data_IF_434384077188
#
_entry.id   IF_434384077188
#
_cell.length_a   1.000
_cell.length_b   1.000
_cell.length_c   1.000
_cell.angle_alpha   90.00
_cell.angle_beta   90.00
_cell.angle_gamma   90.00
#
_symmetry.space_group_name_H-M   'P 1'
#
loop_
_entity.id
_entity.type
_entity.pdbx_description
1 polymer ?
#
# COMPACT_ATOMS: atom_id res chain seq x y z
N UNK A 1 -19.18 -22.34 3.86
CA UNK A 1 -17.71 -23.32 3.79
C UNK A 1 -18.12 -24.13 4.42
N UNK A 2 -17.66 -25.76 3.98
CA UNK A 2 -18.18 -27.06 4.40
C UNK A 2 -17.52 -27.41 5.99
N UNK A 3 -18.08 -27.66 7.01
CA UNK A 3 -16.93 -28.20 7.92
C UNK A 3 -15.98 -28.81 8.06
N UNK A 4 -16.67 -29.55 6.89
CA UNK A 4 -15.49 -30.81 6.65
C UNK A 4 -14.38 -30.86 5.92
N UNK A 5 -14.60 -29.57 5.37
CA UNK A 5 -13.25 -28.82 4.60
C UNK A 5 -12.03 -27.91 6.10
N UNK A 6 -13.03 -27.69 6.99
CA UNK A 6 -12.20 -26.52 7.47
C UNK A 6 -11.30 -27.13 8.32
N UNK A 7 -11.78 -28.34 9.09
CA UNK A 7 -10.62 -29.62 9.94
C UNK A 7 -9.82 -29.76 9.31
N UNK A 8 -9.21 -29.85 7.95
CA UNK A 8 -8.01 -31.00 7.15
C UNK A 8 -7.29 -29.98 7.03
N UNK A 9 -7.38 -28.10 7.64
CA UNK A 9 -6.35 -27.40 7.14
C UNK A 9 -6.41 -26.61 8.40
N UNK A 10 -5.09 -26.30 8.76
CA UNK A 10 -4.24 -25.63 9.62
C UNK A 10 -4.71 -24.20 9.55
N UNK A 11 -5.60 -23.36 9.63
CA UNK A 11 -5.96 -22.01 9.32
C UNK A 11 -5.09 -21.15 10.47
N UNK A 12 -3.72 -20.79 9.60
CA UNK A 12 -3.26 -19.56 10.34
C UNK A 12 -3.90 -17.80 10.40
N UNK A 13 -3.95 -17.51 10.68
CA UNK A 13 -4.87 -15.87 10.82
C UNK A 13 -3.04 -15.42 10.53
N UNK A 14 -2.55 -14.51 9.58
CA UNK A 14 -1.68 -13.97 9.55
C UNK A 14 -2.09 -12.65 9.28
N UNK A 15 -2.09 -11.66 10.86
CA UNK A 15 -2.57 -10.23 10.70
C UNK A 15 -1.33 -9.61 9.86
N UNK A 16 -1.92 -7.63 9.54
CA UNK A 16 -1.26 -6.80 9.34
C UNK A 16 0.09 -6.99 9.96
N UNK A 17 1.01 -6.53 9.80
CA UNK A 17 2.16 -5.98 10.47
C UNK A 17 2.07 -5.05 11.50
N UNK A 18 1.93 -4.56 12.67
CA UNK A 18 2.16 -3.58 13.28
C UNK A 18 2.89 -2.24 12.68
N UNK A 19 3.80 -2.35 12.83
CA UNK A 19 4.80 -1.83 11.95
C UNK A 19 5.29 -1.77 10.36
N UNK A 20 4.42 -1.05 9.43
CA UNK A 20 3.98 -1.19 7.89
C UNK A 20 5.43 -0.85 7.58
N UNK A 21 6.07 0.21 7.90
CA UNK A 21 7.32 1.07 7.50
C UNK A 21 8.50 -0.15 7.64
N UNK A 22 8.21 -0.79 8.66
CA UNK A 22 9.29 -1.87 9.65
C UNK A 22 9.21 -3.30 8.62
N UNK A 23 8.31 -3.21 8.08
CA UNK A 23 7.86 -4.40 7.48
C UNK A 23 8.46 -4.27 5.73
N UNK A 24 8.01 -2.63 5.19
CA UNK A 24 8.60 -2.71 4.10
C UNK A 24 10.30 -2.49 4.34
N UNK A 25 10.67 -2.20 5.11
CA UNK A 25 12.53 -1.99 5.08
C UNK A 25 12.81 -4.00 5.47
N UNK A 26 12.44 -4.74 6.56
CA UNK A 26 12.62 -6.06 6.69
C UNK A 26 12.12 -6.73 5.01
N UNK A 27 11.42 -6.01 3.99
CA UNK A 27 11.61 -6.78 2.81
C UNK A 27 12.46 -6.33 1.80
N UNK A 28 12.42 -5.18 2.15
CA UNK A 28 13.62 -4.54 1.12
C UNK A 28 15.26 -4.67 0.77
N UNK A 29 15.25 -5.21 2.86
CA UNK A 29 16.92 -5.73 2.95
C UNK A 29 16.80 -7.52 2.37
N UNK A 30 15.38 -7.91 2.41
CA UNK A 30 15.68 -9.27 2.26
C UNK A 30 15.55 -9.45 0.90
N UNK A 31 14.79 -8.57 -0.03
CA UNK A 31 15.67 -8.88 -1.42
C UNK A 31 16.63 -8.31 -1.66
N UNK A 32 16.96 -7.11 -1.24
CA UNK A 32 18.01 -6.89 -1.20
C UNK A 32 19.32 -6.69 -0.08
N UNK A 33 20.06 -7.48 -0.58
CA UNK A 33 21.03 -7.43 1.39
C UNK A 33 21.88 -6.46 1.31
N UNK A 34 22.57 -5.99 -0.07
CA UNK A 34 23.67 -4.82 -0.39
C UNK A 34 22.77 -3.40 0.09
N UNK A 35 21.27 -3.07 0.32
CA UNK A 35 20.70 -2.32 0.74
C UNK A 35 21.16 -2.04 2.04
N UNK A 36 21.36 -0.68 2.50
CA UNK A 36 22.04 0.00 3.61
C UNK A 36 21.10 0.22 4.54
N UNK A 37 19.43 0.29 4.18
CA UNK A 37 18.31 0.29 5.10
C UNK A 37 17.56 1.87 4.71
N UNK A 38 16.99 2.23 5.38
CA UNK A 38 16.57 4.02 5.34
C UNK A 38 17.25 4.63 6.52
N UNK A 39 17.12 5.97 6.20
CA UNK A 39 17.72 6.83 6.82
C UNK A 39 16.97 7.09 8.11
N UNK A 40 17.85 7.63 9.49
CA UNK A 40 17.01 7.51 10.65
C UNK A 40 15.75 8.86 10.54
N UNK A 41 14.34 7.85 10.48
CA UNK A 41 13.21 9.22 10.56
C UNK A 41 12.82 9.00 9.29
N UNK A 42 13.42 8.78 8.51
CA UNK A 42 12.96 8.75 6.78
C UNK A 42 11.49 8.12 6.93
N UNK A 43 10.82 9.21 6.66
CA UNK A 43 9.12 8.85 5.79
C UNK A 43 8.82 7.56 4.75
N UNK A 44 7.94 6.49 5.48
CA UNK A 44 7.76 5.77 3.89
C UNK A 44 6.04 5.44 4.11
N UNK A 45 6.19 6.78 2.79
CA UNK A 45 4.73 6.93 2.43
C UNK A 45 4.43 5.75 1.98
N UNK A 46 4.30 4.60 1.42
CA UNK A 46 3.93 3.71 1.17
C UNK A 46 3.06 2.64 2.45
N UNK A 47 4.04 2.74 3.55
CA UNK A 47 4.04 2.62 5.12
C UNK A 47 2.74 3.11 4.96
N UNK A 48 2.90 4.27 5.19
CA UNK A 48 2.10 5.58 5.89
C UNK A 48 0.28 5.02 5.29
N UNK A 49 0.71 4.56 3.92
CA UNK A 49 -0.55 4.48 3.18
C UNK A 49 -1.42 2.95 3.55
N UNK A 50 -0.52 2.09 3.77
CA UNK A 50 -0.93 0.89 4.11
C UNK A 50 -1.50 0.82 5.59
N UNK A 51 -1.04 1.67 6.63
CA UNK A 51 -1.41 1.70 7.39
C UNK A 51 -3.18 2.56 8.02
N UNK A 52 -3.19 3.28 6.72
CA UNK A 52 -4.51 4.15 6.28
C UNK A 52 -5.47 3.15 6.14
N UNK A 53 -5.10 2.58 5.41
CA UNK A 53 -5.76 1.10 4.65
C UNK A 53 -6.08 0.22 5.61
N UNK A 54 -5.33 -0.33 6.49
CA UNK A 54 -5.68 -1.37 7.55
C UNK A 54 -6.23 -0.76 8.93
N UNK A 55 -7.02 0.50 8.69
CA UNK A 55 -7.52 1.30 9.60
C UNK A 55 -8.83 0.65 9.23
N UNK A 56 -9.50 0.85 7.48
CA UNK A 56 -10.45 0.57 6.70
C UNK A 56 -10.68 -1.09 6.87
N UNK A 57 -9.96 -1.74 5.99
CA UNK A 57 -9.98 -3.37 5.79
C UNK A 57 -8.72 -3.89 5.90
N UNK A 58 -7.98 -4.38 6.73
CA UNK A 58 -7.11 -5.18 7.34
C UNK A 58 -6.20 -5.54 5.87
N UNK A 59 -5.32 -5.38 5.65
CA UNK A 59 -4.62 -6.03 3.79
C UNK A 59 -3.13 -6.47 4.63
N UNK A 60 -2.82 -7.75 4.41
CA UNK A 60 -2.02 -8.37 4.73
C UNK A 60 -0.80 -7.96 4.07
N UNK A 61 0.62 -8.83 3.95
CA UNK A 61 2.13 -7.84 3.15
C UNK A 61 1.89 -8.40 1.77
N UNK A 62 0.98 -9.63 0.93
CA UNK A 62 1.07 -10.06 -0.05
C UNK A 62 0.41 -8.57 -1.10
N UNK A 63 -0.55 -7.65 -1.47
CA UNK A 63 -0.96 -6.88 -2.08
C UNK A 63 0.08 -5.83 -2.21
N UNK A 64 1.19 -5.82 -0.82
CA UNK A 64 2.07 -4.37 -0.56
C UNK A 64 2.93 -4.95 -1.62
N UNK A 65 3.81 -6.28 -1.18
CA UNK A 65 4.33 -6.65 -1.78
C UNK A 65 4.57 -6.75 -3.65
N UNK A 66 3.38 -6.60 -3.95
CA UNK A 66 3.04 -6.70 -5.21
C UNK A 66 3.72 -5.16 -5.55
N UNK A 67 2.63 -4.11 -4.91
CA UNK A 67 2.88 -2.55 -5.17
C UNK A 67 4.18 -2.38 -5.25
N UNK A 68 5.13 -2.49 -3.85
CA UNK A 68 6.36 -2.66 -4.13
C UNK A 68 6.94 -3.15 -5.31
N UNK A 69 7.03 -3.96 -6.02
CA UNK A 69 7.44 -4.83 -7.52
C UNK A 69 6.96 -3.97 -8.36
N UNK A 70 5.65 -3.64 -8.68
CA UNK A 70 4.98 -2.93 -9.58
C UNK A 70 6.02 -1.32 -9.79
N UNK A 71 6.20 -0.90 -8.38
CA UNK A 71 6.61 0.59 -8.74
C UNK A 71 8.30 0.43 -9.16
N UNK A 72 8.61 -0.87 -8.46
CA UNK A 72 10.04 -0.96 -8.98
C UNK A 72 10.52 -1.04 -10.35
N UNK A 73 9.73 -1.76 -11.14
CA UNK A 73 9.15 -2.08 -12.50
C UNK A 73 9.26 -1.13 -13.17
N UNK A 74 8.27 0.32 -12.88
CA UNK A 74 7.72 1.16 -13.48
C UNK A 74 8.97 2.58 -13.15
N UNK A 75 9.53 2.29 -11.82
CA UNK A 75 10.36 3.18 -11.25
C UNK A 75 12.08 2.70 -10.55
N UNK A 76 12.90 2.29 -11.50
CA UNK A 76 14.36 1.17 -11.52
C UNK A 76 14.72 1.92 -10.30
N UNK A 77 14.66 3.26 -10.37
CA UNK A 77 15.59 4.07 -9.12
C UNK A 77 14.67 4.66 -7.37
N UNK A 78 13.44 3.46 -7.40
CA UNK A 78 12.33 3.90 -6.66
C UNK A 78 13.04 3.35 -4.90
N UNK A 79 12.76 4.96 -4.27
CA UNK A 79 12.84 4.59 -2.91
C UNK A 79 12.16 5.12 -2.27
N UNK A 80 11.70 3.74 -0.99
CA UNK A 80 9.96 3.68 -0.65
C UNK A 80 10.06 4.86 0.10
N UNK A 81 11.89 5.04 0.94
CA UNK A 81 11.75 6.04 2.56
C UNK A 81 11.98 7.09 2.15
N UNK A 82 12.04 7.70 1.27
CA UNK A 82 12.00 9.44 1.03
C UNK A 82 10.27 10.16 0.70
N UNK A 83 10.24 11.48 0.25
CA UNK A 83 9.50 12.23 -0.20
C UNK A 83 9.26 11.70 -1.62
N UNK A 84 8.88 11.27 -2.04
CA UNK A 84 8.18 10.94 -3.76
C UNK A 84 8.48 11.81 -4.67
N UNK A 85 9.79 11.46 -5.64
CA UNK A 85 9.40 12.48 -6.59
C UNK A 85 8.58 12.61 -7.93
N UNK A 86 8.03 13.28 -8.34
CA UNK A 86 7.32 13.25 -9.36
C UNK A 86 6.63 11.57 -10.07
N UNK A 87 8.18 10.98 -10.76
CA UNK A 87 8.14 9.82 -11.55
C UNK A 87 7.41 8.85 -10.39
N UNK A 88 7.96 9.13 -9.40
CA UNK A 88 7.41 7.47 -8.50
C UNK A 88 6.50 7.90 -7.73
N UNK A 89 5.70 8.99 -7.97
CA UNK A 89 4.21 9.74 -7.29
C UNK A 89 3.85 8.71 -8.54
N UNK A 90 3.55 8.78 -9.67
CA UNK A 90 3.04 8.37 -10.67
C UNK A 90 2.94 6.98 -10.92
N UNK A 91 4.32 6.07 -10.62
CA UNK A 91 4.42 4.58 -10.08
C UNK A 91 3.58 4.12 -8.99
N UNK A 92 3.08 4.69 -8.27
CA UNK A 92 2.47 4.80 -6.30
C UNK A 92 1.35 4.48 -6.72
N UNK A 93 0.86 5.78 -7.62
CA UNK A 93 -0.68 5.65 -8.03
C UNK A 93 -1.01 4.40 -9.23
N UNK A 94 -0.08 4.25 -10.30
CA UNK A 94 -0.37 2.87 -11.14
C UNK A 94 -0.60 2.12 -10.47
N UNK A 95 0.60 1.81 -9.53
CA UNK A 95 0.84 0.31 -8.19
C UNK A 95 -0.87 0.68 -7.73
N UNK A 96 -1.23 1.58 -7.08
CA UNK A 96 -2.60 1.70 -5.88
C UNK A 96 -3.61 0.85 -7.12
N UNK A 97 -3.90 1.97 -8.14
CA UNK A 97 -4.97 1.33 -9.19
C UNK A 97 -4.98 0.14 -9.50
N UNK A 98 -3.65 -0.55 -9.60
CA UNK A 98 -3.61 -1.94 -10.16
C UNK A 98 -3.77 -2.57 -9.41
N UNK A 99 -3.20 -2.96 -7.85
CA UNK A 99 -2.97 -4.02 -6.61
C UNK A 99 -4.05 -3.67 -5.52
N UNK A 100 -3.78 -2.42 -5.42
CA UNK A 100 -5.13 -2.23 -3.82
C UNK A 100 -6.43 -1.81 -4.06
N UNK A 101 -6.50 -0.85 -5.17
CA UNK A 101 -7.98 -0.38 -5.08
C UNK A 101 -9.09 -2.39 -5.43
N UNK A 102 -8.70 -3.12 -6.18
CA UNK A 102 -9.27 -4.45 -6.60
C UNK A 102 -9.80 -4.38 -4.62
N UNK A 103 -8.59 -4.35 -3.47
CA UNK A 103 -8.60 -5.17 -2.87
C UNK A 103 -9.96 -4.00 -1.36
N UNK A 104 -9.91 -3.39 -2.16
CA UNK A 104 -10.96 -2.19 -1.40
C UNK A 104 -12.15 -1.97 -1.97
N UNK A 105 -12.74 -3.19 -2.94
CA UNK A 105 -14.04 -2.80 -3.13
C UNK A 105 -14.94 -3.24 -2.78
N UNK A 106 -16.45 -2.23 -2.58
CA UNK A 106 -17.13 -2.48 -1.51
C UNK A 106 -17.17 -1.32 -0.11
N UNK A 107 -15.92 -0.89 -0.08
CA UNK A 107 -15.62 -0.11 0.94
C UNK A 107 -16.89 1.11 1.01
N UNK A 108 -17.20 1.65 2.35
CA UNK A 108 -18.07 2.98 2.36
C UNK A 108 -17.82 4.10 2.12
N UNK A 109 -18.47 5.08 1.05
CA UNK A 109 -17.84 6.17 0.72
C UNK A 109 -17.29 6.95 1.73
N UNK A 110 -17.51 7.26 3.24
CA UNK A 110 -16.74 8.11 4.32
C UNK A 110 -15.46 7.23 4.51
N UNK A 111 -15.14 5.46 4.18
CA UNK A 111 -14.09 5.41 4.17
C UNK A 111 -12.59 5.70 2.92
N UNK A 112 -13.79 6.09 1.70
CA UNK A 112 -12.98 5.88 1.00
C UNK A 112 -12.67 7.14 0.42
N UNK A 113 -13.29 8.32 0.95
CA UNK A 113 -12.83 9.79 0.97
C UNK A 113 -11.59 9.57 2.31
N UNK A 114 -11.64 8.72 3.25
CA UNK A 114 -10.67 8.97 4.16
C UNK A 114 -9.15 8.27 3.89
N UNK A 115 -9.42 7.92 3.16
CA UNK A 115 -8.48 6.71 2.19
C UNK A 115 -7.72 7.79 0.82
N UNK A 116 -8.62 8.27 0.14
CA UNK A 116 -8.19 9.56 -0.68
C UNK A 116 -7.47 10.02 0.01
N UNK A 117 -7.89 11.60 1.09
CA UNK A 117 -6.87 11.76 1.69
C UNK A 117 -5.37 11.40 2.40
N UNK A 118 -5.82 10.27 2.88
CA UNK A 118 -4.42 9.79 3.06
C UNK A 118 -3.24 8.98 2.32
N UNK A 119 -3.64 8.95 1.06
CA UNK A 119 -3.15 8.87 -0.19
C UNK A 119 -2.33 10.34 -0.68
N UNK A 120 -3.35 10.96 -0.61
CA UNK A 120 -2.70 12.80 -0.86
C UNK A 120 -1.69 13.43 -0.03
N UNK A 121 -1.91 12.77 1.32
CA UNK A 121 -0.99 13.15 1.98
C UNK A 121 0.25 12.33 2.53
N UNK A 122 0.03 11.42 2.16
CA UNK A 122 1.15 10.15 2.09
C UNK A 122 2.36 10.28 1.04
N UNK A 123 1.83 10.46 0.23
CA UNK A 123 2.39 10.86 -1.62
C UNK A 123 2.59 12.11 -1.55
N UNK A 124 2.27 13.03 -1.10
CA UNK A 124 2.53 14.31 -1.68
C UNK A 124 1.81 15.06 -2.86
N UNK A 125 0.53 14.36 -3.44
CA UNK A 125 -0.09 14.55 -4.67
C UNK A 125 -0.29 16.10 -4.51
N UNK A 126 0.07 16.95 -5.93
CA UNK A 126 -0.56 17.93 -6.56
C UNK A 126 -2.24 17.77 -6.90
N UNK A 127 -2.50 18.42 -7.62
CA UNK A 127 -3.78 18.76 -7.69
C UNK A 127 -3.94 17.90 -9.08
N UNK A 128 -3.32 17.02 -10.32
CA UNK A 128 -3.65 15.96 -10.85
C UNK A 128 -4.39 14.75 -10.09
N UNK A 129 -3.40 14.39 -9.41
CA UNK A 129 -2.76 13.33 -8.42
C UNK A 129 -4.23 13.41 -7.56
N UNK A 130 -4.14 14.08 -6.96
CA UNK A 130 -5.31 14.32 -6.15
C UNK A 130 -6.52 14.03 -6.37
N UNK A 131 -7.16 14.53 -7.73
CA UNK A 131 -8.51 14.26 -8.67
C UNK A 131 -8.50 13.25 -9.06
N UNK A 132 -7.20 12.52 -9.83
CA UNK A 132 -7.34 10.62 -9.68
C UNK A 132 -7.66 10.00 -8.82
N UNK A 133 -6.65 10.17 -7.58
CA UNK A 133 -7.18 9.40 -6.20
C UNK A 133 -8.77 9.00 -5.84
N UNK A 134 -8.94 10.42 -5.85
CA UNK A 134 -10.45 10.36 -5.55
C UNK A 134 -11.39 10.00 -5.90
N UNK A 135 -11.78 10.59 -7.69
CA UNK A 135 -12.52 9.75 -8.72
C UNK A 135 -11.94 8.35 -8.32
N UNK A 136 -10.84 8.01 -8.25
CA UNK A 136 -10.30 6.40 -7.74
C UNK A 136 -11.12 5.70 -7.11
N UNK A 137 -11.15 6.25 -5.56
CA UNK A 137 -11.57 5.74 -4.37
C UNK A 137 -12.96 5.98 -4.65
N UNK A 138 -13.92 6.86 -5.28
CA UNK A 138 -15.38 6.85 -5.34
C UNK A 138 -15.95 5.46 -6.09
N UNK A 139 -14.98 5.07 -7.35
CA UNK A 139 -15.29 4.03 -7.90
C UNK A 139 -15.46 2.41 -6.78
N UNK A 140 -14.74 2.37 -6.09
CA UNK A 140 -14.41 1.34 -5.26
C UNK A 140 -15.56 1.37 -4.23
N UNK A 141 -16.32 2.54 -3.88
CA UNK A 141 -17.04 2.97 -3.28
C UNK A 141 -18.60 2.40 -3.24
N UNK A 142 -19.53 1.69 -2.10
CA UNK A 142 -20.68 1.84 -1.91
C UNK A 142 -21.50 2.12 -0.96
#
# INVERSE_FOLDING_TARGET
MSYALSRRFGWIYVDAPRDTAAFIAAYLRKVDPVWAGPAHGAPCPLGAFWSAINKVRVLGPAPIIDAIRAVQVMEGAADFFTVPTPSMREALLDAVDMVLLPMLDGIVVQDAKFLAEAAIEAFGLDAEGKDRIQRRMEVVAV
#
